data_IF_308516232148
#
_entry.id   IF_308516232148
#
_cell.length_a   1.000
_cell.length_b   1.000
_cell.length_c   1.000
_cell.angle_alpha   90.00
_cell.angle_beta   90.00
_cell.angle_gamma   90.00
#
_symmetry.space_group_name_H-M   'P 1'
#
loop_
_entity.id
_entity.type
_entity.pdbx_description
1 polymer ?
#
# COMPACT_ATOMS: atom_id res chain seq x y z
N UNK A 1 20.80 4.03 -13.12
CA UNK A 1 19.83 4.32 -13.31
C UNK A 1 18.88 5.28 -11.98
N UNK A 2 18.79 4.79 -10.96
CA UNK A 2 17.49 5.61 -10.07
C UNK A 2 18.32 6.69 -9.48
N UNK A 3 19.74 7.35 -9.66
CA UNK A 3 20.78 8.54 -9.56
C UNK A 3 20.19 9.45 -10.74
N UNK A 4 19.69 8.79 -11.87
CA UNK A 4 19.71 10.07 -12.68
C UNK A 4 17.72 10.30 -12.73
N UNK A 5 17.01 9.46 -12.19
CA UNK A 5 15.41 9.96 -11.96
C UNK A 5 15.31 10.76 -10.52
N UNK A 6 16.39 10.71 -9.96
CA UNK A 6 16.31 11.36 -8.79
C UNK A 6 17.00 12.82 -8.39
N UNK A 7 18.01 12.73 -9.73
CA UNK A 7 18.44 14.32 -9.97
C UNK A 7 17.52 14.72 -11.18
N UNK A 8 16.93 13.97 -11.77
CA UNK A 8 15.64 14.72 -12.95
C UNK A 8 14.62 15.03 -12.07
N UNK A 9 14.71 14.49 -11.30
CA UNK A 9 13.59 15.54 -9.90
C UNK A 9 14.05 16.64 -9.44
N UNK A 10 15.09 16.55 -8.90
CA UNK A 10 15.55 17.43 -8.23
C UNK A 10 16.07 18.60 -9.03
N UNK A 11 16.10 18.24 -10.44
CA UNK A 11 16.43 19.29 -11.41
C UNK A 11 15.49 20.31 -11.80
N UNK A 12 13.97 19.64 -11.53
CA UNK A 12 12.86 20.62 -11.78
C UNK A 12 12.47 21.71 -10.19
N UNK A 13 13.57 21.78 -9.12
CA UNK A 13 13.35 22.10 -8.71
C UNK A 13 14.02 23.46 -8.82
N UNK A 14 13.22 24.51 -9.40
CA UNK A 14 14.06 26.34 -9.78
C UNK A 14 15.28 26.73 -8.22
N UNK A 15 16.50 26.57 -8.54
CA UNK A 15 17.49 27.13 -7.47
C UNK A 15 16.73 28.36 -8.22
N UNK A 16 16.83 29.19 -6.81
CA UNK A 16 16.78 30.77 -6.80
C UNK A 16 15.03 31.70 -6.48
N UNK A 17 14.59 31.39 -4.79
CA UNK A 17 14.63 32.03 -4.06
C UNK A 17 14.50 31.42 -2.61
N UNK A 18 15.42 31.92 -1.89
CA UNK A 18 16.05 30.42 -0.18
C UNK A 18 14.58 30.97 0.23
N UNK A 19 13.30 29.93 0.02
CA UNK A 19 11.98 29.58 0.62
C UNK A 19 12.30 29.18 2.14
N UNK A 20 11.98 31.33 2.54
CA UNK A 20 11.84 31.46 4.50
C UNK A 20 10.96 30.29 4.91
N UNK A 21 11.27 29.09 5.48
CA UNK A 21 10.42 28.29 5.71
C UNK A 21 10.16 29.03 7.22
N UNK A 22 10.71 29.70 7.92
CA UNK A 22 10.00 30.37 8.64
C UNK A 22 9.14 31.78 8.40
N UNK A 23 9.12 32.16 7.34
CA UNK A 23 8.61 33.30 6.90
C UNK A 23 7.33 32.65 6.27
N UNK A 24 7.32 31.09 5.32
CA UNK A 24 6.05 30.59 4.75
C UNK A 24 5.29 29.77 6.20
N UNK A 25 5.74 29.05 7.35
CA UNK A 25 5.35 28.98 8.78
C UNK A 25 4.49 30.11 9.43
N UNK A 26 4.96 31.23 9.48
CA UNK A 26 4.41 32.66 10.31
C UNK A 26 3.27 33.34 9.09
N UNK A 27 3.08 33.44 8.05
CA UNK A 27 2.32 34.09 7.49
C UNK A 27 1.25 33.41 7.23
N UNK A 28 0.06 33.31 7.91
CA UNK A 28 -1.47 32.80 7.84
C UNK A 28 -2.28 33.41 6.77
N UNK A 29 -2.11 32.43 5.50
CA UNK A 29 -2.77 32.77 4.43
C UNK A 29 -4.30 33.16 4.76
N UNK A 30 -4.87 33.24 5.68
CA UNK A 30 -6.31 33.55 5.93
C UNK A 30 -6.56 34.08 7.35
N UNK A 31 -6.06 35.18 7.92
CA UNK A 31 -6.41 35.76 9.35
C UNK A 31 -7.92 36.26 9.65
N UNK A 32 -8.74 36.34 8.42
CA UNK A 32 -10.34 36.88 8.98
C UNK A 32 -10.70 35.92 8.76
N UNK A 33 -10.86 34.75 8.82
CA UNK A 33 -11.60 33.35 8.32
C UNK A 33 -12.45 33.14 6.87
N UNK A 34 -11.21 33.73 6.10
CA UNK A 34 -11.98 33.80 4.69
C UNK A 34 -12.21 32.96 3.78
N UNK A 35 -12.74 32.97 2.83
CA UNK A 35 -13.66 31.30 1.95
C UNK A 35 -12.89 30.62 1.90
N UNK A 36 -13.94 29.37 1.72
CA UNK A 36 -13.10 28.61 1.89
C UNK A 36 -12.24 27.75 1.06
N UNK A 37 -11.86 28.69 -0.40
CA UNK A 37 -11.05 28.46 -1.22
C UNK A 37 -9.59 29.43 -0.72
N UNK A 38 -9.89 30.31 -0.12
CA UNK A 38 -9.11 30.56 0.58
C UNK A 38 -8.13 30.20 1.59
N UNK A 39 -8.77 29.29 2.28
CA UNK A 39 -8.47 28.26 3.78
C UNK A 39 -7.99 27.10 3.01
N UNK A 40 -8.05 26.67 1.98
CA UNK A 40 -7.55 25.59 1.34
C UNK A 40 -5.66 25.91 1.18
N UNK A 41 -5.29 27.07 0.58
CA UNK A 41 -4.30 27.10 0.54
C UNK A 41 -3.51 27.02 1.78
N UNK A 42 -3.51 26.76 2.84
CA UNK A 42 -3.06 25.98 3.73
C UNK A 42 -2.49 24.31 3.28
N UNK A 43 -3.12 24.08 2.25
CA UNK A 43 -3.06 22.33 2.50
C UNK A 43 -2.28 22.36 1.04
N UNK A 44 -0.95 22.11 1.36
CA UNK A 44 0.60 21.77 0.85
C UNK A 44 -0.06 20.33 0.04
N UNK A 45 -0.70 18.90 0.72
CA UNK A 45 -0.14 17.66 -0.01
C UNK A 45 -1.14 17.72 -1.89
N UNK A 46 -0.72 16.83 -1.95
CA UNK A 46 -1.99 16.31 -3.39
C UNK A 46 -3.23 16.38 -3.49
N UNK A 47 -4.22 16.65 -3.78
CA UNK A 47 -5.60 16.96 -4.05
C UNK A 47 -6.15 16.59 -5.61
N UNK A 48 -7.23 16.20 -5.88
CA UNK A 48 -7.72 16.70 -7.36
C UNK A 48 -7.38 15.21 -8.08
N UNK A 49 -7.16 14.87 -9.51
CA UNK A 49 -7.25 14.08 -10.12
C UNK A 49 -5.11 13.47 -10.04
N UNK A 50 -4.51 14.64 -10.10
CA UNK A 50 -3.22 14.33 -9.30
C UNK A 50 -3.19 13.57 -8.04
N UNK A 51 -4.21 14.14 -6.79
CA UNK A 51 -4.45 13.22 -5.51
C UNK A 51 -5.02 11.84 -6.13
N UNK A 52 -5.64 11.87 -6.53
CA UNK A 52 -6.38 10.34 -7.16
C UNK A 52 -5.92 9.33 -7.69
N UNK A 53 -4.73 10.47 -8.96
CA UNK A 53 -3.86 9.37 -9.28
C UNK A 53 -2.48 8.86 -8.32
N UNK A 54 -2.46 9.48 -7.79
CA UNK A 54 -1.59 9.07 -6.29
C UNK A 54 -2.00 8.37 -5.38
N UNK A 55 -3.51 8.17 -5.49
CA UNK A 55 -4.14 7.26 -4.44
C UNK A 55 -4.17 5.69 -4.88
N UNK A 56 -4.20 6.12 -6.25
CA UNK A 56 -4.42 4.49 -7.33
C UNK A 56 -3.08 3.99 -6.89
N UNK A 57 -2.05 5.03 -7.40
CA UNK A 57 -0.57 4.59 -7.77
C UNK A 57 -0.36 3.48 -6.20
N UNK A 58 -0.17 4.14 -5.20
CA UNK A 58 -0.29 3.69 -4.03
C UNK A 58 -1.37 2.43 -3.49
N UNK A 59 -2.33 2.15 -3.67
CA UNK A 59 -2.96 1.03 -3.64
C UNK A 59 -2.31 -0.19 -4.67
N UNK A 60 -2.09 -0.10 -6.03
CA UNK A 60 -1.36 -1.04 -6.72
C UNK A 60 -0.15 -1.13 -6.06
N UNK A 61 0.84 -0.44 -5.60
CA UNK A 61 2.18 -0.25 -4.96
C UNK A 61 2.00 -1.43 -3.99
N UNK A 62 0.73 -0.64 -3.02
CA UNK A 62 0.76 -2.03 -1.97
C UNK A 62 -0.03 -3.22 -2.37
N UNK A 63 -0.51 -3.77 -3.25
CA UNK A 63 -1.05 -4.94 -4.03
C UNK A 63 0.46 -5.47 -4.44
N UNK A 64 0.79 -4.58 -5.12
CA UNK A 64 2.38 -5.47 -5.70
C UNK A 64 3.00 -5.92 -4.83
N UNK A 65 3.22 -5.22 -3.75
CA UNK A 65 4.61 -5.42 -2.58
C UNK A 65 3.34 -6.77 -1.71
N UNK A 66 2.29 -7.08 -1.65
CA UNK A 66 1.59 -8.36 -1.24
C UNK A 66 1.87 -9.52 -1.91
N UNK A 67 2.47 -9.22 -3.42
CA UNK A 67 2.47 -10.17 -4.11
C UNK A 67 4.31 -10.57 -4.28
N UNK A 68 5.01 -10.27 -3.54
CA UNK A 68 6.21 -10.34 -3.65
C UNK A 68 6.94 -9.86 -4.99
N UNK A 69 6.34 -8.70 -5.49
CA UNK A 69 6.76 -8.31 -6.64
C UNK A 69 7.26 -6.63 -7.15
N UNK A 70 7.77 -6.04 -7.92
CA UNK A 70 8.56 -5.40 -8.28
C UNK A 70 7.44 -4.12 -8.44
N UNK A 71 6.97 -3.39 -7.76
CA UNK A 71 5.71 -2.09 -8.51
C UNK A 71 6.12 -1.38 -9.75
N UNK A 72 7.51 -1.65 -10.10
CA UNK A 72 7.41 -0.36 -11.32
C UNK A 72 7.59 -2.15 -12.64
N UNK A 73 8.51 -2.77 -12.04
CA UNK A 73 8.73 -4.01 -13.04
C UNK A 73 7.73 -5.11 -12.72
N UNK A 74 6.82 -5.30 -12.58
CA UNK A 74 5.41 -6.56 -12.06
C UNK A 74 5.44 -7.60 -12.39
N UNK A 75 6.44 -7.72 -13.20
CA UNK A 75 6.92 -9.28 -13.75
C UNK A 75 8.60 -10.07 -13.10
N UNK A 76 9.14 -8.74 -12.09
CA UNK A 76 10.23 -9.17 -11.27
C UNK A 76 10.26 -9.25 -9.79
N UNK A 77 10.54 -10.17 -9.60
CA UNK A 77 10.81 -10.48 -7.84
C UNK A 77 11.50 -9.46 -7.19
N UNK A 78 11.17 -8.78 -5.97
CA UNK A 78 12.23 -7.93 -4.87
C UNK A 78 13.29 -9.05 -4.52
N UNK A 79 14.22 -8.25 -4.94
CA UNK A 79 15.78 -9.18 -4.59
C UNK A 79 16.29 -8.10 -3.72
N UNK A 80 16.25 -6.81 -3.81
CA UNK A 80 16.97 -5.67 -3.09
C UNK A 80 16.72 -5.73 -1.37
N UNK A 81 16.67 -6.24 -0.31
CA UNK A 81 16.48 -6.34 0.75
C UNK A 81 16.83 -4.93 1.00
N UNK A 82 18.03 -4.37 1.44
CA UNK A 82 18.90 -2.86 2.07
C UNK A 82 18.16 -1.79 0.84
N UNK A 83 18.32 -1.97 -0.04
CA UNK A 83 17.78 -1.01 -1.32
C UNK A 83 16.07 -0.33 -0.32
N UNK A 84 15.37 -1.84 -0.91
CA UNK A 84 14.09 -1.51 -1.08
C UNK A 84 13.78 -0.63 0.87
N UNK A 85 14.06 -1.49 1.94
CA UNK A 85 14.35 -0.61 3.23
C UNK A 85 14.78 0.78 3.25
N UNK A 86 15.68 1.04 2.55
CA UNK A 86 16.21 2.62 2.62
C UNK A 86 15.47 2.94 2.00
N UNK A 87 14.43 2.95 0.88
CA UNK A 87 14.31 3.48 0.17
C UNK A 87 12.50 3.64 0.55
N UNK A 88 12.00 3.05 1.25
CA UNK A 88 11.22 3.19 2.00
C UNK A 88 11.14 3.98 3.12
N UNK A 89 12.36 3.65 3.98
CA UNK A 89 12.52 4.55 4.82
C UNK A 89 12.85 6.22 4.40
N UNK A 90 13.71 6.27 3.39
CA UNK A 90 13.66 7.56 3.13
C UNK A 90 12.31 8.53 2.92
N UNK A 91 12.00 7.69 1.87
CA UNK A 91 10.36 8.25 1.44
C UNK A 91 9.60 8.69 2.89
N UNK A 92 9.51 7.58 4.05
CA UNK A 92 8.50 8.00 5.23
C UNK A 92 8.72 9.12 5.62
N UNK A 93 10.32 9.27 5.96
CA UNK A 93 10.80 10.86 6.85
C UNK A 93 10.81 11.79 5.98
N UNK A 94 10.81 11.74 4.28
CA UNK A 94 10.17 13.03 4.05
C UNK A 94 9.05 13.54 4.52
N UNK A 95 7.76 12.42 3.55
CA UNK A 95 6.40 12.53 4.16
C UNK A 95 6.14 12.94 5.23
N UNK A 96 6.45 12.34 6.02
CA UNK A 96 6.29 12.61 7.94
C UNK A 96 6.66 14.13 7.93
N UNK A 97 7.69 14.78 7.30
CA UNK A 97 8.20 16.36 7.56
C UNK A 97 7.18 16.84 7.00
N UNK A 98 7.16 16.49 6.20
CA UNK A 98 5.90 17.34 4.53
C UNK A 98 4.35 17.43 5.27
N UNK A 99 4.20 16.26 5.70
CA UNK A 99 2.88 16.31 6.13
C UNK A 99 2.78 17.29 7.84
N UNK A 100 3.55 17.16 8.42
CA UNK A 100 3.94 17.80 10.22
C UNK A 100 3.61 19.15 9.69
N UNK A 101 4.37 19.78 8.34
CA UNK A 101 4.41 21.39 8.05
C UNK A 101 3.36 21.71 7.53
N UNK A 102 2.60 20.69 6.82
CA UNK A 102 1.31 20.87 6.85
C UNK A 102 0.55 21.36 7.97
N UNK A 103 0.34 20.48 8.90
CA UNK A 103 -0.76 20.46 9.80
C UNK A 103 0.25 21.63 10.71
N UNK A 104 1.01 21.84 10.73
CA UNK A 104 1.47 23.59 11.31
C UNK A 104 0.68 24.69 10.38
N UNK A 105 0.86 24.82 9.29
CA UNK A 105 0.33 25.46 8.69
C UNK A 105 -0.90 25.56 8.40
N UNK A 106 -1.54 24.70 8.28
CA UNK A 106 -3.24 24.04 8.86
C UNK A 106 -3.49 24.47 9.96
N UNK A 107 -2.99 24.35 11.02
CA UNK A 107 -3.51 25.07 12.31
C UNK A 107 -4.30 25.36 12.81
N UNK A 108 -5.00 26.71 11.83
CA UNK A 108 -6.24 26.93 12.36
C UNK A 108 -7.93 26.20 11.77
N UNK A 109 -7.54 25.14 11.21
CA UNK A 109 -8.49 24.38 10.96
C UNK A 109 -8.45 23.36 10.48
N UNK A 110 -8.52 23.06 11.89
CA UNK A 110 -8.84 21.45 12.19
C UNK A 110 -9.42 20.52 11.29
N UNK A 111 -10.28 20.47 10.13
CA UNK A 111 -10.68 19.68 9.04
C UNK A 111 -9.38 19.28 8.41
N UNK A 112 -9.04 20.21 7.89
CA UNK A 112 -7.95 20.19 6.81
C UNK A 112 -6.47 19.31 7.95
N UNK A 113 -6.19 19.40 9.46
CA UNK A 113 -5.37 18.90 10.16
C UNK A 113 -5.49 17.40 9.97
N UNK A 114 -7.29 16.51 10.36
CA UNK A 114 -7.80 15.54 10.04
C UNK A 114 -6.93 14.83 8.87
N UNK A 115 -7.63 15.48 7.71
CA UNK A 115 -7.26 15.06 6.72
C UNK A 115 -5.54 14.97 6.13
N UNK A 116 -4.60 15.44 6.44
CA UNK A 116 -3.45 15.90 6.92
C UNK A 116 -2.67 14.42 7.36
N UNK A 117 -3.22 13.91 8.67
CA UNK A 117 -3.10 12.96 9.77
C UNK A 117 -3.86 11.72 9.14
N UNK A 118 -4.81 11.92 8.32
CA UNK A 118 -4.85 10.13 7.51
C UNK A 118 -4.05 10.13 6.52
N UNK A 119 -3.49 11.32 5.92
CA UNK A 119 -2.42 10.96 5.19
C UNK A 119 -1.05 10.50 4.84
N UNK A 120 -1.06 10.77 6.18
CA UNK A 120 0.18 10.66 7.31
C UNK A 120 -0.24 9.00 7.60
N UNK A 121 -1.30 8.57 8.20
CA UNK A 121 -1.11 7.17 8.44
C UNK A 121 -1.20 6.22 7.27
N UNK A 122 -1.87 6.83 6.26
CA UNK A 122 -1.71 5.63 4.49
C UNK A 122 -0.34 5.68 4.42
N UNK A 123 0.82 7.00 4.61
CA UNK A 123 2.27 6.61 4.30
C UNK A 123 3.16 6.22 5.31
N UNK A 124 2.45 5.67 6.68
CA UNK A 124 2.85 5.24 7.82
C UNK A 124 2.41 3.44 7.52
N UNK A 125 1.37 3.01 6.84
CA UNK A 125 1.07 1.75 6.55
C UNK A 125 1.98 1.40 4.99
N UNK A 126 1.64 2.52 4.31
CA UNK A 126 2.83 1.77 3.11
C UNK A 126 3.94 1.39 3.54
N UNK A 127 4.51 2.33 4.48
CA UNK A 127 5.95 1.75 4.60
C UNK A 127 6.37 0.52 5.53
N UNK A 128 4.96 0.48 6.58
CA UNK A 128 4.77 -0.79 7.28
C UNK A 128 4.95 -1.62 5.95
N UNK A 129 3.79 -1.69 5.12
CA UNK A 129 3.66 -2.89 4.02
C UNK A 129 4.75 -3.10 3.84
N UNK A 130 5.63 -2.14 3.18
CA UNK A 130 6.92 -2.37 1.94
C UNK A 130 8.01 -2.66 3.14
N UNK A 131 8.34 -2.28 4.34
CA UNK A 131 9.33 -2.98 5.63
C UNK A 131 8.99 -4.36 5.68
N UNK A 132 7.54 -5.10 5.94
CA UNK A 132 7.21 -6.45 6.47
C UNK A 132 7.63 -7.60 4.85
N UNK A 133 7.01 -6.84 4.06
CA UNK A 133 7.40 -7.34 2.28
C UNK A 133 8.61 -7.32 2.35
N UNK A 134 9.93 -6.69 2.51
CA UNK A 134 11.19 -6.36 2.62
C UNK A 134 11.94 -7.69 3.53
N UNK A 135 10.91 -7.77 4.93
CA UNK A 135 11.83 -8.54 5.70
C UNK A 135 11.58 -10.00 5.23
N UNK A 136 9.99 -10.08 4.63
CA UNK A 136 9.67 -12.12 3.96
C UNK A 136 10.63 -12.32 3.36
N UNK A 137 11.36 -11.62 2.18
CA UNK A 137 12.28 -11.87 0.96
C UNK A 137 13.44 -12.88 2.26
N UNK A 138 13.72 -12.16 3.19
CA UNK A 138 14.60 -12.58 3.62
C UNK A 138 14.56 -13.99 3.88
N UNK A 139 13.73 -14.59 4.48
CA UNK A 139 13.14 -15.88 4.70
C UNK A 139 13.71 -17.00 3.56
N UNK A 140 13.96 -16.73 2.72
CA UNK A 140 14.31 -17.53 1.81
C UNK A 140 15.70 -17.60 1.36
N UNK A 141 15.86 -19.08 1.31
CA UNK A 141 17.68 -19.40 0.76
C UNK A 141 17.64 -19.20 -0.13
N UNK A 142 18.86 -18.21 -0.11
CA UNK A 142 19.10 -17.29 -1.05
C UNK A 142 19.74 -18.53 -2.29
N UNK A 143 20.66 -19.68 -1.23
CA UNK A 143 21.49 -20.48 -2.65
C UNK A 143 20.41 -21.29 -2.95
N UNK A 144 20.47 -22.37 -4.18
CA UNK A 144 19.71 -23.83 -4.21
C UNK A 144 20.84 -24.83 -3.53
N UNK A 145 21.78 -24.14 -2.74
CA UNK A 145 22.25 -25.18 -1.97
C UNK A 145 21.00 -25.94 -0.95
N UNK A 146 21.10 -27.50 -1.59
CA UNK A 146 20.27 -28.56 -0.59
C UNK A 146 20.44 -28.37 0.49
N UNK A 147 19.53 -28.06 1.50
CA UNK A 147 20.17 -28.42 3.07
C UNK A 147 21.06 -29.53 3.25
N UNK A 148 22.20 -29.12 3.55
CA UNK A 148 23.30 -29.84 3.88
C UNK A 148 22.81 -31.23 4.84
N UNK A 149 22.17 -31.98 3.99
CA UNK A 149 21.43 -33.03 4.74
C UNK A 149 22.35 -33.47 6.17
N UNK A 150 22.41 -33.00 7.01
CA UNK A 150 23.20 -33.25 8.06
C UNK A 150 22.82 -34.57 8.41
N UNK A 151 23.89 -35.52 7.82
CA UNK A 151 23.75 -36.88 7.28
C UNK A 151 23.93 -37.46 8.94
N UNK A 152 22.98 -37.84 9.42
CA UNK A 152 22.60 -38.64 10.80
C UNK A 152 23.82 -40.09 10.60
N UNK A 153 24.52 -40.05 11.59
CA UNK A 153 25.92 -40.64 11.58
C UNK A 153 25.26 -42.47 11.97
N UNK A 154 23.79 -42.23 12.52
CA UNK A 154 23.19 -43.47 12.56
C UNK A 154 22.84 -44.34 11.00
N UNK A 155 23.30 -43.76 9.91
CA UNK A 155 23.06 -43.97 8.35
C UNK A 155 24.18 -44.60 7.56
N UNK A 156 25.78 -43.98 8.46
CA UNK A 156 26.99 -44.43 7.92
C UNK A 156 26.91 -45.45 7.22
N UNK A 157 26.87 -46.57 7.02
CA UNK A 157 27.10 -48.21 6.79
C UNK A 157 26.74 -48.08 5.61
N UNK A 158 26.23 -47.50 4.59
CA UNK A 158 25.49 -48.14 2.91
C UNK A 158 26.56 -46.99 2.13
N UNK A 159 27.01 -47.47 1.52
CA UNK A 159 27.67 -47.04 0.11
C UNK A 159 26.38 -46.65 -0.50
N UNK A 160 25.71 -45.21 -0.29
CA UNK A 160 25.05 -44.15 -1.21
C UNK A 160 25.65 -43.89 -2.73
N UNK A 161 25.42 -44.24 -3.80
CA UNK A 161 25.78 -43.66 -5.14
C UNK A 161 24.26 -42.75 -5.41
N UNK A 162 24.46 -41.15 -4.81
CA UNK A 162 23.43 -40.20 -5.26
C UNK A 162 24.09 -39.56 -7.10
N UNK A 163 23.16 -40.63 -7.70
CA UNK A 163 23.12 -39.80 -8.63
C UNK A 163 22.72 -38.54 -9.11
N UNK A 164 23.52 -37.54 -9.14
CA UNK A 164 23.17 -36.41 -8.89
C UNK A 164 23.04 -35.64 -10.27
N UNK A 165 22.12 -36.16 -11.11
CA UNK A 165 21.24 -35.15 -12.24
C UNK A 165 20.08 -35.09 -12.12
N UNK A 166 20.01 -34.07 -11.49
CA UNK A 166 19.44 -33.39 -10.67
C UNK A 166 19.13 -32.22 -11.74
N UNK A 167 17.98 -32.60 -12.83
CA UNK A 167 17.85 -31.27 -13.71
C UNK A 167 17.40 -29.79 -13.04
N UNK A 168 17.41 -28.89 -13.40
CA UNK A 168 17.60 -27.63 -12.99
C UNK A 168 15.80 -27.10 -12.58
N UNK A 169 15.34 -27.80 -11.47
CA UNK A 169 14.37 -27.28 -10.80
C UNK A 169 13.65 -26.51 -10.65
N UNK A 170 13.18 -25.67 -11.53
CA UNK A 170 12.20 -24.59 -11.25
C UNK A 170 10.43 -24.81 -10.93
N UNK A 171 10.44 -24.97 -9.67
CA UNK A 171 9.18 -25.51 -8.91
C UNK A 171 8.14 -24.52 -9.71
N UNK A 172 6.81 -24.96 -9.96
CA UNK A 172 6.21 -25.13 -10.47
C UNK A 172 4.86 -24.65 -9.64
N UNK A 173 4.11 -23.56 -9.72
CA UNK A 173 3.55 -22.72 -8.88
C UNK A 173 2.27 -24.02 -8.37
N UNK A 174 2.25 -24.03 -7.25
CA UNK A 174 1.37 -24.97 -6.69
C UNK A 174 1.65 -27.13 -6.70
N UNK A 175 2.86 -27.44 -7.32
CA UNK A 175 3.35 -28.67 -7.28
C UNK A 175 3.90 -29.14 -5.81
N UNK A 176 2.73 -30.41 -5.08
CA UNK A 176 3.57 -30.61 -4.00
C UNK A 176 4.72 -31.54 -4.88
N UNK A 177 5.75 -31.33 -4.43
CA UNK A 177 7.19 -31.78 -4.59
C UNK A 177 7.07 -33.02 -3.84
N UNK A 178 7.15 -33.88 -4.44
CA UNK A 178 7.16 -35.60 -3.97
C UNK A 178 8.36 -35.83 -4.05
N UNK A 179 9.37 -36.27 -3.04
CA UNK A 179 10.63 -36.67 -2.82
C UNK A 179 10.65 -38.03 -2.76
N UNK A 180 10.67 -38.62 -3.77
CA UNK A 180 10.68 -40.15 -3.40
C UNK A 180 12.59 -40.55 -2.53
N UNK A 181 12.32 -41.28 -1.73
CA UNK A 181 13.84 -41.29 -1.26
C UNK A 181 14.05 -43.13 -1.33
N UNK A 182 14.58 -43.57 -2.22
CA UNK A 182 14.71 -44.75 -2.72
C UNK A 182 16.09 -45.90 -1.76
N UNK A 183 15.95 -46.24 -0.56
CA UNK A 183 16.33 -46.80 0.41
C UNK A 183 16.39 -48.51 -0.01
N UNK A 184 17.85 -49.03 -0.40
CA UNK A 184 18.31 -50.70 0.27
C UNK A 184 17.62 -51.14 1.39
N UNK A 185 16.54 -52.15 1.95
CA UNK A 185 16.55 -52.90 3.00
C UNK A 185 18.04 -53.58 2.93
N UNK A 186 18.04 -54.09 4.39
CA UNK A 186 19.57 -54.91 4.85
C UNK A 186 19.11 -56.78 3.85
N UNK A 187 17.96 -56.56 3.19
CA UNK A 187 17.12 -57.70 2.47
C UNK A 187 17.97 -58.00 1.13
N UNK A 188 18.03 -56.77 0.29
CA UNK A 188 18.38 -56.38 -0.34
C UNK A 188 16.87 -55.87 -1.39
N UNK A 189 16.15 -55.42 -0.86
CA UNK A 189 14.73 -55.20 -1.34
C UNK A 189 15.02 -53.22 -1.74
N UNK A 190 14.40 -52.37 -2.82
CA UNK A 190 14.25 -51.15 -2.76
C UNK A 190 12.90 -50.62 -2.28
N UNK A 191 12.94 -49.83 -0.75
CA UNK A 191 11.95 -49.49 0.34
C UNK A 191 12.09 -47.69 -0.50
N UNK A 192 11.29 -47.37 -1.21
CA UNK A 192 9.70 -46.92 -0.93
C UNK A 192 9.80 -45.21 -0.21
N UNK A 193 10.43 -44.62 0.32
CA UNK A 193 9.52 -43.96 1.30
C UNK A 193 9.42 -42.62 0.51
N UNK A 194 8.44 -42.30 0.06
CA UNK A 194 7.71 -40.98 -0.38
C UNK A 194 7.22 -40.32 1.08
N UNK A 195 8.64 -38.89 0.81
CA UNK A 195 8.23 -37.66 1.80
C UNK A 195 7.60 -36.58 1.34
N UNK A 196 6.25 -36.63 1.27
CA UNK A 196 5.72 -34.97 1.15
C UNK A 196 6.23 -34.21 1.78
N UNK A 197 7.10 -33.57 1.52
CA UNK A 197 7.84 -32.33 1.72
C UNK A 197 6.56 -31.35 1.70
N UNK A 198 5.66 -30.58 2.38
CA UNK A 198 5.03 -29.42 2.33
C UNK A 198 5.50 -28.19 2.56
N UNK A 199 6.05 -27.83 1.21
CA UNK A 199 6.91 -26.75 1.19
C UNK A 199 5.76 -25.43 1.54
N UNK A 200 5.58 -24.58 2.66
CA UNK A 200 4.23 -23.63 2.60
C UNK A 200 4.66 -22.59 1.31
N UNK A 201 3.20 -23.05 0.87
CA UNK A 201 2.91 -22.13 -0.27
C UNK A 201 3.43 -20.77 -0.37
N UNK A 202 4.45 -20.35 -1.12
CA UNK A 202 4.95 -18.61 -0.55
C UNK A 202 3.65 -17.63 -0.47
N UNK A 203 2.96 -18.02 -1.17
CA UNK A 203 1.73 -17.37 -0.81
C UNK A 203 1.02 -16.83 0.31
N UNK A 204 1.30 -17.64 1.03
CA UNK A 204 0.85 -17.48 2.47
C UNK A 204 1.08 -16.12 3.12
N UNK A 205 2.95 -16.39 3.15
CA UNK A 205 3.88 -15.35 3.94
C UNK A 205 3.18 -13.92 3.75
N UNK A 206 2.99 -13.22 2.41
CA UNK A 206 2.62 -12.18 1.70
C UNK A 206 1.65 -11.78 2.05
N UNK A 207 0.15 -12.38 2.38
CA UNK A 207 -1.00 -12.42 3.25
C UNK A 207 -0.66 -11.17 4.54
N UNK A 208 0.38 -11.36 5.64
CA UNK A 208 0.61 -10.85 6.62
C UNK A 208 0.81 -9.32 6.32
N UNK A 209 1.29 -9.18 5.03
CA UNK A 209 1.12 -7.14 4.80
C UNK A 209 -0.07 -6.77 5.00
N UNK A 210 -1.00 -7.54 4.68
CA UNK A 210 -2.58 -7.07 5.00
C UNK A 210 -2.51 -6.63 6.69
N UNK A 211 -2.09 -7.33 7.31
CA UNK A 211 -1.90 -6.55 8.82
C UNK A 211 -2.26 -5.33 9.28
N UNK A 212 -1.35 -3.95 8.14
CA UNK A 212 -1.48 -2.95 8.14
C UNK A 212 -2.58 -1.87 7.99
N UNK A 213 -3.57 -3.24 6.93
CA UNK A 213 -5.08 -2.29 6.77
C UNK A 213 -5.93 -2.23 7.73
N UNK A 214 -6.10 -2.24 9.12
CA UNK A 214 -6.54 -1.44 10.10
C UNK A 214 -6.61 -0.47 10.75
N UNK A 215 -5.04 -0.03 10.99
CA UNK A 215 -4.47 1.30 10.66
C UNK A 215 -4.63 2.11 9.13
N UNK A 216 -4.85 1.30 8.38
CA UNK A 216 -5.80 2.20 7.41
C UNK A 216 -6.96 2.61 7.38
N UNK A 217 -7.45 1.40 7.96
CA UNK A 217 -9.33 2.18 7.75
C UNK A 217 -9.58 2.94 9.32
N UNK A 218 -8.63 3.05 10.19
CA UNK A 218 -8.93 4.20 11.34
C UNK A 218 -8.29 5.04 11.13
N UNK A 219 -7.16 5.47 10.57
CA UNK A 219 -6.68 6.92 9.52
C UNK A 219 -7.84 7.10 8.55
N UNK A 220 -8.82 6.55 7.79
CA UNK A 220 -9.56 6.67 6.89
C UNK A 220 -10.90 7.58 7.32
N UNK A 221 -11.34 6.71 8.96
CA UNK A 221 -12.45 7.13 9.80
C UNK A 221 -11.91 8.53 10.25
N UNK A 222 -10.86 8.95 10.52
CA UNK A 222 -10.55 10.39 10.89
C UNK A 222 -10.65 11.44 10.02
N UNK A 223 -9.70 10.75 8.98
CA UNK A 223 -9.80 11.93 7.13
C UNK A 223 -11.44 11.90 6.92
N UNK A 224 -12.79 11.04 7.24
CA UNK A 224 -13.74 11.04 7.04
C UNK A 224 -14.12 12.68 7.85
N UNK A 225 -13.99 12.00 9.40
CA UNK A 225 -14.59 13.05 10.22
C UNK A 225 -14.48 14.93 9.85
N UNK A 226 -12.93 14.68 9.39
CA UNK A 226 -12.63 15.75 8.74
C UNK A 226 -13.51 15.94 7.32
N UNK A 227 -13.26 15.73 6.23
CA UNK A 227 -13.72 15.90 5.04
C UNK A 227 -15.45 16.18 5.40
N UNK A 228 -16.33 15.25 6.08
CA UNK A 228 -17.34 15.64 6.38
C UNK A 228 -17.73 16.76 6.88
N UNK A 229 -17.07 17.63 7.74
CA UNK A 229 -17.17 18.57 8.51
C UNK A 229 -16.70 19.48 7.35
N UNK A 230 -16.14 19.48 6.47
CA UNK A 230 -15.70 20.73 5.59
C UNK A 230 -17.03 20.61 4.48
N UNK A 231 -17.28 19.27 4.21
CA UNK A 231 -18.68 19.29 2.88
C UNK A 231 -19.77 19.92 3.64
N UNK A 232 -19.98 19.31 5.11
CA UNK A 232 -21.03 20.22 5.71
C UNK A 232 -21.53 21.40 5.60
N UNK A 233 -20.40 22.17 5.53
CA UNK A 233 -20.18 23.78 5.83
C UNK A 233 -20.82 24.44 4.27
N UNK A 234 -20.21 24.06 3.30
CA UNK A 234 -20.12 24.15 1.90
C UNK A 234 -20.73 23.38 1.02
N UNK A 235 -21.52 22.67 1.43
CA UNK A 235 -22.72 21.75 0.06
C UNK A 235 -23.44 22.36 -0.35
N UNK A 236 -24.07 23.29 0.11
CA UNK A 236 -25.31 24.53 -0.20
C UNK A 236 -24.70 25.41 -1.12
N UNK A 237 -23.32 25.80 -0.86
CA UNK A 237 -23.21 27.35 -1.31
C UNK A 237 -22.56 26.78 -2.79
N UNK A 238 -21.68 25.72 -2.89
CA UNK A 238 -21.16 25.47 -4.35
C UNK A 238 -21.39 23.75 -4.82
N UNK A 239 -22.14 23.76 -5.90
CA UNK A 239 -22.53 22.89 -6.93
C UNK A 239 -21.73 22.56 -7.26
N UNK A 240 -20.43 22.53 -7.57
CA UNK A 240 -19.47 21.44 -7.75
C UNK A 240 -19.85 20.51 -7.11
N UNK A 241 -19.09 21.20 -5.40
CA UNK A 241 -19.14 20.16 -4.06
C UNK A 241 -20.39 19.49 -4.00
N UNK A 242 -21.78 19.30 -4.28
CA UNK A 242 -22.71 18.70 -4.55
C UNK A 242 -23.10 18.00 -5.59
N UNK A 243 -22.48 18.34 -6.79
CA UNK A 243 -22.34 17.02 -8.21
C UNK A 243 -21.24 16.14 -7.83
N UNK A 244 -20.38 16.26 -7.21
CA UNK A 244 -19.49 15.33 -6.65
C UNK A 244 -19.62 14.63 -5.70
N UNK A 245 -20.45 14.93 -4.29
CA UNK A 245 -20.57 14.47 -3.01
C UNK A 245 -21.93 13.14 -3.71
N UNK A 246 -23.04 13.71 -4.44
CA UNK A 246 -23.74 12.87 -5.15
C UNK A 246 -23.48 11.65 -5.93
N UNK A 247 -22.54 12.20 -7.14
CA UNK A 247 -21.69 11.22 -8.05
C UNK A 247 -21.11 9.75 -6.92
N UNK A 248 -20.07 10.68 -5.56
CA UNK A 248 -19.23 9.44 -5.29
C UNK A 248 -20.47 8.92 -4.36
N UNK A 249 -21.43 9.59 -3.58
CA UNK A 249 -22.68 8.67 -2.51
C UNK A 249 -23.29 8.17 -3.24
N UNK A 250 -23.75 8.23 -4.64
CA UNK A 250 -23.98 6.97 -5.50
C UNK A 250 -23.86 5.75 -6.09
N UNK A 251 -22.22 6.13 -6.08
CA UNK A 251 -21.33 4.51 -6.26
C UNK A 251 -21.40 3.89 -4.89
N UNK A 252 -20.88 4.46 -4.02
CA UNK A 252 -20.82 4.07 -2.79
C UNK A 252 -21.80 3.43 -2.10
N UNK A 253 -23.51 3.67 -2.61
CA UNK A 253 -24.22 3.31 -2.12
C UNK A 253 -24.92 1.56 -3.47
N UNK A 254 -24.55 1.83 -4.41
CA UNK A 254 -24.32 0.71 -5.47
C UNK A 254 -23.55 0.04 -4.87
N UNK A 255 -22.40 -0.34 -4.59
CA UNK A 255 -21.34 -1.05 -3.86
C UNK A 255 -21.94 -1.63 -3.15
N UNK A 256 -22.20 -0.79 -1.82
CA UNK A 256 -22.78 -1.17 -0.91
C UNK A 256 -24.05 -2.22 -1.54
N UNK A 257 -24.70 -1.99 -1.58
CA UNK A 257 -26.40 -2.98 -2.60
C UNK A 257 -26.01 -4.38 -2.84
N UNK A 258 -24.49 -3.75 -3.83
CA UNK A 258 -24.17 -5.16 -4.63
C UNK A 258 -23.30 -6.15 -3.91
N UNK A 259 -22.70 -5.90 -2.52
CA UNK A 259 -22.08 -6.60 -1.49
C UNK A 259 -23.38 -7.28 -0.81
N UNK A 260 -24.54 -6.20 -0.17
CA UNK A 260 -25.58 -6.94 0.32
C UNK A 260 -26.25 -8.27 -0.50
N UNK A 261 -26.69 -7.74 -1.97
CA UNK A 261 -27.05 -8.96 -2.45
C UNK A 261 -26.23 -10.47 -2.91
N UNK A 262 -25.56 -9.79 -2.83
CA UNK A 262 -23.75 -10.75 -3.29
C UNK A 262 -24.59 -11.18 -2.45
N UNK A 263 -24.00 -10.91 -0.69
CA UNK A 263 -24.30 -11.44 0.67
C UNK A 263 -25.48 -12.62 0.69
N UNK A 264 -26.71 -11.84 0.07
CA UNK A 264 -28.19 -12.51 0.53
C UNK A 264 -28.27 -13.66 -0.23
N UNK A 265 -27.50 -13.76 -2.02
CA UNK A 265 -27.30 -14.55 -3.01
C UNK A 265 -26.24 -15.84 -2.49
N UNK A 266 -25.53 -15.71 -2.00
CA UNK A 266 -25.18 -16.71 -0.94
C UNK A 266 -25.26 -17.07 0.23
N UNK A 267 -26.26 -16.87 0.76
CA UNK A 267 -27.06 -17.36 2.18
C UNK A 267 -27.54 -18.62 1.65
N UNK A 268 -28.14 -18.35 0.53
CA UNK A 268 -29.94 -19.49 -0.02
C UNK A 268 -29.17 -20.44 -0.26
N UNK A 269 -27.97 -21.09 -0.35
CA UNK A 269 -27.70 -22.79 -0.30
C UNK A 269 -26.70 -23.09 0.27
N UNK A 270 -26.70 -23.39 1.05
CA UNK A 270 -25.74 -23.63 2.49
C UNK A 270 -26.07 -24.02 3.95
N UNK A 271 -27.07 -25.44 3.87
CA UNK A 271 -27.14 -25.96 5.22
C UNK A 271 -26.27 -25.74 6.41
N UNK A 272 -25.10 -25.25 6.23
CA UNK A 272 -23.65 -25.34 7.08
C UNK A 272 -23.29 -24.09 7.86
N UNK A 273 -23.64 -23.76 8.73
CA UNK A 273 -23.20 -22.79 9.78
C UNK A 273 -22.02 -22.56 9.87
N UNK A 274 -20.74 -23.04 9.12
CA UNK A 274 -19.53 -22.38 9.47
C UNK A 274 -19.02 -22.29 8.22
N UNK A 275 -18.83 -22.32 7.04
CA UNK A 275 -18.39 -21.99 5.95
C UNK A 275 -19.23 -20.27 5.51
N UNK A 276 -20.32 -20.20 5.96
CA UNK A 276 -21.12 -19.07 5.77
C UNK A 276 -20.79 -17.86 6.47
N UNK A 277 -19.72 -18.13 7.62
CA UNK A 277 -19.48 -16.90 8.74
C UNK A 277 -17.92 -16.43 7.87
N UNK A 278 -16.95 -17.39 6.92
CA UNK A 278 -15.87 -17.25 6.35
C UNK A 278 -16.11 -16.37 5.26
N UNK A 279 -16.93 -16.68 4.52
CA UNK A 279 -17.15 -16.48 3.19
C UNK A 279 -17.72 -15.05 3.44
N UNK A 280 -18.42 -14.20 4.42
CA UNK A 280 -19.61 -12.84 4.85
C UNK A 280 -18.04 -11.94 5.02
N UNK A 281 -17.15 -12.69 6.08
CA UNK A 281 -16.35 -11.59 6.62
C UNK A 281 -15.47 -11.11 5.66
N UNK A 282 -15.03 -12.50 4.97
CA UNK A 282 -14.05 -11.50 3.56
C UNK A 282 -15.03 -10.17 3.05
N UNK A 283 -16.27 -10.99 2.48
CA UNK A 283 -16.79 -9.95 1.21
C UNK A 283 -17.19 -8.41 2.27
N UNK A 284 -17.17 -9.02 3.48
CA UNK A 284 -17.14 -7.71 4.33
C UNK A 284 -15.85 -6.63 4.29
N UNK A 285 -14.55 -7.70 4.25
CA UNK A 285 -13.49 -6.90 4.32
C UNK A 285 -13.25 -6.78 3.21
N UNK A 286 -13.38 -7.11 1.66
CA UNK A 286 -13.62 -6.46 0.57
C UNK A 286 -14.18 -5.12 0.29
N UNK A 287 -15.62 -5.26 1.02
CA UNK A 287 -16.33 -4.20 0.82
C UNK A 287 -16.33 -3.03 1.36
N UNK A 288 -15.00 -3.01 2.87
CA UNK A 288 -14.66 -2.07 3.23
C UNK A 288 -13.36 -1.31 3.00
N UNK A 289 -12.58 -2.22 2.15
CA UNK A 289 -11.45 -1.87 1.58
C UNK A 289 -11.57 -0.89 0.00
N UNK A 290 -13.04 -1.21 -0.83
CA UNK A 290 -13.16 -0.56 -1.64
C UNK A 290 -13.79 0.63 -1.43
N UNK A 291 -14.63 0.81 -0.15
CA UNK A 291 -15.39 1.67 0.67
C UNK A 291 -14.20 2.58 0.47
N UNK A 292 -13.09 2.58 1.50
CA UNK A 292 -12.09 3.15 2.26
C UNK A 292 -11.13 3.61 0.55
N UNK A 293 -11.04 3.12 -0.42
CA UNK A 293 -10.76 3.86 -1.94
C UNK A 293 -11.51 4.57 -2.33
N UNK A 294 -12.61 4.43 -2.59
CA UNK A 294 -13.58 5.12 -2.91
C UNK A 294 -13.86 6.61 -2.01
N UNK A 295 -13.66 6.94 -0.76
CA UNK A 295 -13.29 7.25 0.01
C UNK A 295 -12.41 8.59 -0.23
N UNK A 296 -11.24 7.63 -0.12
CA UNK A 296 -9.56 8.30 -1.40
C UNK A 296 -9.56 9.16 -1.97
N UNK A 297 -10.56 8.45 -3.09
CA UNK A 297 -11.08 9.45 -4.33
C UNK A 297 -12.06 10.78 -4.01
N UNK A 298 -12.74 10.27 -2.97
CA UNK A 298 -13.85 11.36 -2.79
C UNK A 298 -13.67 12.74 -2.14
N UNK A 299 -12.50 12.37 -1.51
CA UNK A 299 -11.41 13.30 -0.67
C UNK A 299 -10.81 14.31 -1.50
N UNK A 300 -9.90 13.87 -1.81
CA UNK A 300 -9.17 14.41 -3.42
C UNK A 300 -10.33 15.35 -3.99
N UNK A 301 -11.39 15.05 -4.64
CA UNK A 301 -12.01 15.09 -5.56
C UNK A 301 -13.13 16.67 -4.76
N UNK A 302 -13.34 16.17 -3.19
CA UNK A 302 -13.74 17.73 -2.83
C UNK A 302 -12.50 18.43 -2.80
N UNK A 303 -11.39 17.90 -1.99
CA UNK A 303 -11.00 19.17 -2.16
C UNK A 303 -10.04 20.33 -2.86
N UNK A 304 -10.23 19.50 -4.35
CA UNK A 304 -10.52 19.92 -5.43
C UNK A 304 -11.47 21.31 -5.91
N UNK A 305 -12.55 20.79 -5.61
CA UNK A 305 -14.28 21.16 -5.65
C UNK A 305 -14.06 22.91 -4.66
N UNK A 306 -13.13 22.44 -3.75
CA UNK A 306 -12.99 23.74 -2.71
C UNK A 306 -11.80 24.75 -2.96
N UNK A 307 -11.39 23.70 -3.82
CA UNK A 307 -10.07 24.67 -4.56
C UNK A 307 -10.42 25.34 -5.47
N UNK A 308 -11.59 25.27 -6.30
CA UNK A 308 -11.68 25.39 -7.76
C UNK A 308 -11.27 24.82 -8.76
N UNK A 309 -10.47 24.32 -8.51
CA UNK A 309 -9.15 23.49 -9.59
C UNK A 309 -9.41 22.27 -9.16
N UNK A 310 -10.44 21.48 -10.25
CA UNK A 310 -10.57 19.82 -10.40
C UNK A 310 -9.18 18.98 -10.50
N UNK A 311 -7.78 19.65 -11.87
CA UNK A 311 -6.91 18.94 -11.43
C UNK A 311 -5.91 18.97 -10.62
N UNK A 312 -5.96 20.02 -9.40
CA UNK A 312 -5.34 19.87 -8.21
C UNK A 312 -4.01 20.39 -8.39
N UNK A 313 -3.71 20.93 -9.13
CA UNK A 313 -2.05 21.92 -9.65
C UNK A 313 -2.36 22.86 -7.86
N UNK A 314 -0.92 22.62 -7.41
CA UNK A 314 -0.44 23.60 -6.26
C UNK A 314 -0.65 25.09 -6.73
N UNK A 315 -0.62 25.80 -5.53
CA UNK A 315 -0.02 27.79 -6.00
C UNK A 315 1.18 27.28 -6.06
N UNK A 316 1.41 28.29 -6.26
CA UNK A 316 3.35 28.35 -6.23
C UNK A 316 4.21 28.64 -5.41
N UNK A 317 3.00 28.79 -4.00
CA UNK A 317 3.81 28.53 -2.89
C UNK A 317 3.72 27.57 -2.22
N UNK A 318 3.33 26.40 -2.60
CA UNK A 318 3.08 25.40 -2.06
C UNK A 318 3.60 24.25 -3.34
N UNK A 319 3.99 24.61 -4.32
CA UNK A 319 4.13 23.51 -5.49
C UNK A 319 5.48 22.85 -5.31
N UNK A 320 6.71 23.52 -4.22
CA UNK A 320 7.80 22.88 -3.98
C UNK A 320 7.82 21.76 -2.91
N UNK A 321 6.83 22.07 -1.84
CA UNK A 321 6.44 20.94 -0.84
C UNK A 321 5.23 20.04 -1.42
N UNK A 322 4.32 20.38 -2.56
CA UNK A 322 3.38 19.30 -3.02
C UNK A 322 3.87 18.17 -3.73
N UNK A 323 4.98 18.66 -4.41
CA UNK A 323 5.95 17.39 -5.70
C UNK A 323 7.11 17.19 -5.14
N UNK A 324 7.23 17.76 -4.03
CA UNK A 324 8.36 16.54 -3.06
C UNK A 324 7.87 15.77 -2.14
N UNK A 325 6.28 15.63 -1.68
CA UNK A 325 5.82 14.88 -1.00
C UNK A 325 5.03 14.03 -1.80
N UNK A 326 4.71 14.37 -3.63
CA UNK A 326 3.85 13.26 -3.89
C UNK A 326 5.44 12.48 -4.87
N UNK A 327 6.79 12.83 -4.87
CA UNK A 327 7.43 12.17 -5.25
C UNK A 327 8.23 10.96 -4.65
N UNK A 328 8.26 11.23 -3.01
CA UNK A 328 8.75 10.50 -1.65
C UNK A 328 7.40 9.51 -1.73
N UNK A 329 6.38 9.93 -1.84
CA UNK A 329 5.10 8.84 -1.70
C UNK A 329 5.76 8.27 -2.84
N UNK A 330 5.87 8.27 -3.71
CA UNK A 330 6.38 7.09 -4.55
C UNK A 330 7.61 6.62 -4.85
N UNK A 331 8.43 6.59 -3.58
CA UNK A 331 9.67 6.18 -2.97
C UNK A 331 9.70 3.83 -3.24
N UNK A 332 8.51 3.86 -2.53
CA UNK A 332 8.40 2.58 -2.48
C UNK A 332 8.61 1.52 -3.39
N UNK A 333 7.58 2.53 -4.52
CA UNK A 333 7.69 2.44 -6.15
C UNK A 333 9.06 1.91 -6.75
N UNK A 334 10.25 2.34 -6.69
CA UNK A 334 11.22 2.41 -6.84
C UNK A 334 11.86 0.42 -6.03
N UNK A 335 11.00 0.13 -5.57
CA UNK A 335 11.71 -0.81 -5.11
C UNK A 335 12.26 -2.37 -5.96
N UNK A 336 13.41 -2.83 -5.78
CA UNK A 336 13.93 -3.72 -6.84
C UNK A 336 14.42 -5.32 -6.25
#
# INVERSE_FOLDING_TARGET
MPLLVAAAVLSFIPATEALSLSQWLSENPYENGGTVEEQIQCYALPYGAIGSASHLLTYFTAFMLSQGRNPILVWKKLDHRRFNLAVAIIGFLITLILTTLTMARCRRTWPFILIAVWKLVLSVTLTGMTVQATLEIFEMPKDGKTPEVEYDPFFAGGSYRADSTVGGYHPLKGSTSTFTLQRMNENGEYVERERKINLPQGQERYHRVWYWFPLYFVGSVIGFVGIMNVVGKNINDNHRLKLITGVFGGVTLLVVMAVLVLCCLLMDGSGCCGALSISFLAGAGVAVFVLSVLFAFYTDWVLAALAGDLVGTPSSDNAVFYWTYFAAKRLPMLSI
#
